data_IF_945465377372
#
_entry.id   IF_945465377372
#
_cell.length_a   1.000
_cell.length_b   1.000
_cell.length_c   1.000
_cell.angle_alpha   90.00
_cell.angle_beta   90.00
_cell.angle_gamma   90.00
#
_symmetry.space_group_name_H-M   'P 1'
#
loop_
_entity.id
_entity.type
_entity.pdbx_description
1 polymer ?
#
# COMPACT_ATOMS: atom_id res chain seq x y z
N UNK A 1 -9.48 -60.02 7.81
CA UNK A 1 -8.26 -60.82 8.25
C UNK A 1 -6.67 -60.34 7.54
N UNK A 2 -6.75 -59.22 6.86
CA UNK A 2 -5.47 -59.50 5.58
C UNK A 2 -5.36 -58.02 5.71
N UNK A 3 -5.25 -57.12 6.08
CA UNK A 3 -4.95 -55.89 6.19
C UNK A 3 -3.88 -55.20 7.23
N UNK A 4 -3.61 -55.76 8.28
CA UNK A 4 -2.43 -55.70 9.20
C UNK A 4 -1.35 -56.13 8.56
N UNK A 5 -0.99 -57.22 7.71
CA UNK A 5 0.06 -57.75 7.11
C UNK A 5 0.38 -57.35 6.24
N UNK A 6 -0.25 -55.96 5.40
CA UNK A 6 0.06 -55.36 4.49
C UNK A 6 0.96 -54.32 4.63
N UNK A 7 0.50 -54.23 6.22
CA UNK A 7 0.85 -52.84 7.02
C UNK A 7 2.29 -52.67 7.29
N UNK A 8 2.47 -54.12 8.40
CA UNK A 8 3.84 -54.47 8.77
C UNK A 8 4.96 -54.96 7.85
N UNK A 9 4.32 -55.53 6.59
CA UNK A 9 5.28 -55.62 5.17
C UNK A 9 5.56 -55.03 4.68
N UNK A 10 5.03 -53.53 4.54
CA UNK A 10 5.61 -51.93 4.14
C UNK A 10 6.34 -51.66 5.07
N UNK A 11 6.51 -51.74 6.15
CA UNK A 11 7.36 -51.20 7.37
C UNK A 11 8.54 -52.17 7.52
N UNK A 12 8.86 -52.38 6.35
CA UNK A 12 9.98 -53.19 6.74
C UNK A 12 11.14 -52.42 6.20
N UNK A 13 12.52 -52.98 6.57
CA UNK A 13 13.59 -51.63 6.49
C UNK A 13 14.45 -51.11 5.17
N UNK A 14 13.14 -51.25 4.11
CA UNK A 14 13.24 -51.07 2.58
C UNK A 14 12.33 -50.02 3.04
N UNK A 15 11.41 -49.51 3.86
CA UNK A 15 10.80 -48.22 4.25
C UNK A 15 11.89 -47.07 4.58
N UNK A 16 12.64 -47.60 5.34
CA UNK A 16 13.21 -46.90 6.74
C UNK A 16 14.12 -46.32 5.77
N UNK A 17 14.94 -47.08 4.43
CA UNK A 17 16.17 -46.32 3.31
C UNK A 17 15.56 -45.40 2.65
N UNK A 18 14.16 -45.82 2.30
CA UNK A 18 12.98 -44.81 1.30
C UNK A 18 12.94 -43.31 2.17
N UNK A 19 12.58 -43.24 3.13
CA UNK A 19 12.35 -41.87 3.61
C UNK A 19 13.48 -40.97 4.12
N UNK A 20 14.43 -41.48 4.41
CA UNK A 20 15.66 -41.19 4.70
C UNK A 20 16.56 -40.36 3.21
N UNK A 21 16.06 -40.77 2.27
CA UNK A 21 16.53 -40.18 0.70
C UNK A 21 15.61 -39.52 0.45
N UNK A 22 14.63 -39.39 0.69
CA UNK A 22 13.33 -38.35 0.56
C UNK A 22 13.35 -37.45 0.84
N UNK A 23 13.85 -37.87 2.58
CA UNK A 23 13.56 -36.27 3.48
C UNK A 23 14.76 -35.73 3.48
N UNK A 24 15.92 -36.06 2.64
CA UNK A 24 17.42 -35.50 2.20
C UNK A 24 17.02 -34.45 0.69
N UNK A 25 16.71 -35.43 0.12
CA UNK A 25 16.47 -34.40 -1.62
C UNK A 25 15.05 -32.98 -0.79
N UNK A 26 14.27 -33.48 0.01
CA UNK A 26 13.07 -32.17 1.01
C UNK A 26 13.99 -31.21 1.43
N UNK A 27 14.99 -31.41 2.22
CA UNK A 27 15.62 -30.70 3.12
C UNK A 27 16.96 -29.94 2.15
N UNK A 28 17.33 -30.58 1.34
CA UNK A 28 18.47 -29.83 0.49
C UNK A 28 17.42 -29.08 -0.73
N UNK A 29 16.41 -29.29 -1.16
CA UNK A 29 15.58 -28.84 -1.48
C UNK A 29 14.85 -27.01 -1.46
N UNK A 30 14.33 -27.47 0.19
CA UNK A 30 13.89 -26.19 0.70
C UNK A 30 14.76 -25.71 1.27
N UNK A 31 15.80 -26.00 1.45
CA UNK A 31 17.11 -25.13 2.13
C UNK A 31 17.02 -24.18 1.06
N UNK A 32 17.67 -24.65 -0.54
CA UNK A 32 18.18 -23.84 -1.03
C UNK A 32 16.69 -23.13 -1.14
N UNK A 33 15.69 -22.98 -1.74
CA UNK A 33 14.56 -22.03 -1.62
C UNK A 33 14.76 -21.26 -0.51
N UNK A 34 15.35 -21.85 0.82
CA UNK A 34 15.01 -20.37 2.23
C UNK A 34 15.75 -19.65 1.54
N UNK A 35 17.29 -20.49 0.87
CA UNK A 35 18.62 -19.33 0.93
C UNK A 35 17.95 -18.48 -0.33
N UNK A 36 17.34 -19.01 -1.43
CA UNK A 36 17.10 -17.58 -2.36
C UNK A 36 16.04 -16.80 -1.83
N UNK A 37 14.94 -17.05 -0.98
CA UNK A 37 14.32 -16.20 -0.33
C UNK A 37 14.94 -15.18 0.39
N UNK A 38 15.80 -15.64 1.28
CA UNK A 38 16.33 -14.91 2.21
C UNK A 38 17.22 -13.78 1.46
N UNK A 39 17.84 -14.11 0.20
CA UNK A 39 18.93 -13.56 -0.66
C UNK A 39 17.60 -12.55 -1.55
N UNK A 40 16.81 -12.39 -1.79
CA UNK A 40 15.68 -11.37 -2.31
C UNK A 40 15.57 -10.39 -1.28
N UNK A 41 14.89 -11.54 -0.16
CA UNK A 41 13.91 -9.95 0.86
C UNK A 41 15.58 -9.54 1.60
N UNK A 42 16.89 -9.66 1.18
CA UNK A 42 18.07 -9.07 1.67
C UNK A 42 17.72 -8.15 0.58
N UNK A 43 17.59 -8.21 -0.37
CA UNK A 43 17.76 -7.01 -1.86
C UNK A 43 16.77 -6.08 -1.36
N UNK A 44 15.58 -6.85 -1.31
CA UNK A 44 14.07 -5.71 -0.92
C UNK A 44 14.45 -4.96 0.12
N UNK A 45 14.98 -5.15 0.98
CA UNK A 45 15.50 -4.72 2.33
C UNK A 45 16.11 -3.30 2.35
N UNK A 46 17.37 -4.29 1.42
CA UNK A 46 18.49 -2.79 1.45
C UNK A 46 18.06 -1.78 0.48
N UNK A 47 17.00 -2.06 -0.17
CA UNK A 47 16.44 -1.26 -1.20
C UNK A 47 15.70 -0.32 0.11
N UNK A 48 14.67 -0.32 0.66
CA UNK A 48 13.77 0.04 1.58
C UNK A 48 14.68 0.66 2.79
N UNK A 49 15.51 -0.06 3.30
CA UNK A 49 16.76 0.69 4.16
C UNK A 49 17.11 2.02 3.50
N UNK A 50 17.69 2.24 2.27
CA UNK A 50 18.08 3.37 1.96
C UNK A 50 17.27 4.43 1.39
N UNK A 51 15.56 4.21 1.61
CA UNK A 51 14.63 5.05 1.37
C UNK A 51 14.41 4.83 2.70
N UNK A 52 14.36 4.68 4.06
CA UNK A 52 14.48 5.51 4.95
C UNK A 52 15.46 5.88 5.67
N UNK A 53 16.59 5.92 4.75
CA UNK A 53 17.49 6.66 5.23
C UNK A 53 17.39 7.89 4.63
N UNK A 54 17.02 8.13 3.35
CA UNK A 54 16.75 8.87 2.49
C UNK A 54 15.49 10.14 3.42
N UNK A 55 14.08 9.40 3.54
CA UNK A 55 13.50 10.06 4.20
C UNK A 55 14.24 10.90 5.73
N UNK A 56 14.85 10.27 6.80
CA UNK A 56 15.41 10.43 7.80
C UNK A 56 16.63 11.93 7.20
N UNK A 57 17.14 11.69 6.40
CA UNK A 57 17.70 12.72 5.81
C UNK A 57 17.20 14.25 5.32
N UNK A 58 15.73 13.86 4.80
CA UNK A 58 14.91 14.98 4.03
C UNK A 58 14.00 15.64 5.53
N UNK A 59 13.82 14.48 6.20
CA UNK A 59 13.60 15.22 7.78
C UNK A 59 14.33 16.00 8.14
N UNK A 60 15.45 15.78 8.51
CA UNK A 60 16.52 16.11 9.40
C UNK A 60 16.69 17.72 9.08
N UNK A 61 16.90 17.60 7.05
CA UNK A 61 17.17 18.93 6.62
C UNK A 61 15.87 19.78 6.58
N UNK A 62 14.77 19.24 6.67
CA UNK A 62 13.92 20.09 6.58
C UNK A 62 13.53 20.42 8.45
N UNK A 63 13.77 19.90 9.14
CA UNK A 63 13.89 20.20 11.06
C UNK A 63 15.20 21.56 11.11
N UNK A 64 16.40 20.95 10.18
CA UNK A 64 17.78 22.12 10.24
C UNK A 64 17.13 23.67 9.64
N UNK A 65 15.90 23.25 8.24
CA UNK A 65 15.80 24.76 7.55
C UNK A 65 14.59 25.07 8.54
N UNK A 66 13.72 24.76 9.09
CA UNK A 66 12.61 24.96 10.17
C UNK A 66 14.03 25.68 11.57
N UNK A 67 14.81 25.17 11.94
CA UNK A 67 15.32 25.77 12.68
C UNK A 67 15.95 26.66 12.44
N UNK A 68 16.82 26.77 11.09
CA UNK A 68 17.34 27.92 10.35
C UNK A 68 16.09 28.97 10.25
N UNK A 69 15.43 29.03 10.14
CA UNK A 69 13.92 30.16 9.58
C UNK A 69 13.28 31.04 11.47
N UNK A 70 13.49 29.98 12.24
CA UNK A 70 13.04 30.40 13.43
C UNK A 70 14.56 31.09 14.21
N UNK A 71 15.16 30.58 14.08
CA UNK A 71 16.32 31.31 14.15
C UNK A 71 16.65 32.57 13.19
N UNK A 72 16.52 32.55 12.25
CA UNK A 72 16.33 33.91 11.30
C UNK A 72 15.24 34.63 12.08
N UNK A 73 14.37 34.50 12.71
CA UNK A 73 12.73 34.80 12.81
C UNK A 73 13.24 35.63 13.70
N UNK A 74 13.92 35.05 14.90
CA UNK A 74 14.31 35.10 16.26
C UNK A 74 15.48 36.33 16.23
N UNK A 75 16.17 36.51 15.32
CA UNK A 75 17.18 37.83 15.07
C UNK A 75 16.55 39.21 14.03
N UNK A 76 15.19 38.68 14.39
CA UNK A 76 14.62 39.96 13.47
C UNK A 76 14.03 41.23 14.61
N UNK A 77 14.84 42.35 14.66
CA UNK A 77 14.59 43.21 15.67
C UNK A 77 12.73 43.51 15.11
N UNK A 78 11.95 43.46 16.55
CA UNK A 78 10.67 43.99 16.31
C UNK A 78 10.61 45.48 15.46
N UNK A 79 10.10 45.42 14.29
CA UNK A 79 9.37 46.89 13.94
C UNK A 79 7.57 46.96 14.38
N UNK A 80 8.05 48.06 14.72
CA UNK A 80 6.39 48.55 14.91
C UNK A 80 5.43 48.40 14.52
N UNK A 81 4.03 48.14 14.87
CA UNK A 81 2.88 47.90 14.16
C UNK A 81 2.49 49.32 13.42
N UNK A 82 2.47 48.97 12.34
CA UNK A 82 2.32 49.93 10.96
C UNK A 82 0.60 50.14 11.01
N UNK A 83 -0.10 50.83 11.22
CA UNK A 83 -1.60 51.50 11.30
C UNK A 83 -2.42 50.66 10.14
N UNK A 84 -3.83 50.06 10.25
CA UNK A 84 -4.89 50.02 9.52
C UNK A 84 -5.25 50.71 8.28
N UNK A 85 -5.51 49.83 7.12
CA UNK A 85 -6.79 50.01 6.83
C UNK A 85 -6.46 50.06 4.98
N UNK A 86 -7.01 49.30 4.05
CA UNK A 86 -8.59 49.04 4.28
C UNK A 86 -9.03 47.44 3.29
N UNK A 87 -9.75 47.14 3.98
CA UNK A 87 -10.66 45.66 3.77
C UNK A 87 -10.73 45.81 2.54
N UNK A 88 -10.57 45.35 1.34
CA UNK A 88 -11.82 45.04 -0.07
C UNK A 88 -12.70 43.61 0.13
N UNK A 89 -14.19 44.28 0.23
CA UNK A 89 -15.31 43.56 0.69
C UNK A 89 -15.28 42.18 0.27
N UNK A 90 -16.09 41.11 0.93
CA UNK A 90 -16.23 39.54 -0.20
C UNK A 90 -17.37 39.78 -0.74
N UNK A 91 -16.82 39.59 -2.57
CA UNK A 91 -17.92 39.38 -3.35
C UNK A 91 -18.22 38.05 -3.56
N UNK A 92 -19.04 37.67 -2.96
CA UNK A 92 -19.94 36.58 -3.24
C UNK A 92 -20.43 36.70 -5.04
N UNK A 93 -20.15 35.68 -5.56
CA UNK A 93 -20.77 35.63 -7.47
C UNK A 93 -20.08 34.55 -7.59
N UNK A 94 -21.67 33.80 -8.42
CA UNK A 94 -22.72 32.73 -8.21
C UNK A 94 -22.16 31.08 -8.05
N UNK A 95 -23.19 30.52 -7.96
CA UNK A 95 -22.93 29.06 -7.95
C UNK A 95 -24.13 28.68 -9.63
N UNK A 96 -22.93 28.78 -10.17
CA UNK A 96 -23.42 28.45 -11.45
C UNK A 96 -23.30 27.17 -11.76
N UNK A 97 -24.84 27.06 -11.54
CA UNK A 97 -24.95 25.07 -11.63
C UNK A 97 -24.05 25.08 -13.14
N UNK A 98 -22.99 24.05 -13.28
CA UNK A 98 -22.71 23.75 -14.50
C UNK A 98 -22.89 22.22 -14.55
N UNK A 99 -22.74 22.30 -16.15
CA UNK A 99 -23.41 20.93 -16.35
C UNK A 99 -22.71 19.11 -15.83
N UNK A 100 -23.71 18.73 -15.07
CA UNK A 100 -22.97 17.30 -14.49
C UNK A 100 -22.61 16.67 -15.29
N UNK A 101 -21.56 16.67 -15.88
CA UNK A 101 -20.92 15.56 -16.28
C UNK A 101 -21.14 14.05 -15.57
N UNK A 102 -21.14 13.02 -15.80
CA UNK A 102 -20.96 11.83 -15.41
C UNK A 102 -19.86 11.45 -14.37
N UNK A 103 -19.04 11.66 -14.59
CA UNK A 103 -17.93 12.32 -13.32
C UNK A 103 -18.30 13.19 -12.09
N UNK A 104 -19.17 14.12 -11.84
CA UNK A 104 -19.36 14.64 -11.49
C UNK A 104 -20.52 14.03 -10.27
N UNK A 105 -21.31 12.92 -10.06
CA UNK A 105 -21.58 12.44 -9.03
C UNK A 105 -21.63 12.84 -7.74
N UNK A 106 -21.83 13.72 -6.74
CA UNK A 106 -21.30 14.26 -5.70
C UNK A 106 -21.22 13.51 -4.70
N UNK A 107 -22.47 12.47 -4.61
CA UNK A 107 -22.55 10.92 -3.65
C UNK A 107 -21.77 10.75 -4.01
N UNK A 108 -20.46 10.12 -5.33
CA UNK A 108 -19.53 9.08 -5.64
C UNK A 108 -18.07 10.03 -4.95
N UNK A 109 -18.41 11.43 -5.23
CA UNK A 109 -17.05 12.24 -4.94
C UNK A 109 -16.84 11.57 -3.33
N UNK A 110 -17.70 11.99 -2.92
CA UNK A 110 -17.91 11.96 -1.58
C UNK A 110 -17.54 10.69 -0.86
N UNK A 111 -17.97 9.42 -1.58
CA UNK A 111 -17.55 8.00 -1.34
C UNK A 111 -16.66 8.26 -1.70
N UNK A 112 -15.81 8.88 -2.58
CA UNK A 112 -14.48 8.31 -3.46
C UNK A 112 -13.26 9.18 -2.18
N UNK A 113 -13.67 10.62 -1.68
CA UNK A 113 -13.15 11.36 -0.91
C UNK A 113 -12.87 10.70 1.04
N UNK A 114 -13.76 10.11 1.09
CA UNK A 114 -14.03 9.53 2.37
C UNK A 114 -13.00 8.01 2.51
N UNK A 115 -13.12 7.15 1.20
CA UNK A 115 -11.92 5.98 1.25
C UNK A 115 -10.87 6.68 0.90
N UNK A 116 -10.26 7.29 0.17
CA UNK A 116 -9.04 8.28 0.40
C UNK A 116 -8.59 8.28 1.73
N UNK A 117 -9.38 9.05 2.17
CA UNK A 117 -8.95 9.70 3.64
C UNK A 117 -8.81 8.53 4.45
N UNK A 118 -9.85 7.44 4.75
CA UNK A 118 -9.63 5.86 5.78
C UNK A 118 -8.48 5.44 5.19
N UNK A 119 -7.57 5.64 3.64
CA UNK A 119 -6.61 4.38 3.67
C UNK A 119 -5.14 5.78 3.70
N UNK A 120 -5.43 6.86 3.00
CA UNK A 120 -4.08 7.74 3.31
C UNK A 120 -3.68 8.41 4.74
N UNK A 121 -5.23 8.19 5.53
CA UNK A 121 -4.86 8.94 6.79
C UNK A 121 -5.52 10.96 6.44
N UNK A 122 -4.43 11.55 7.47
CA UNK A 122 -5.11 12.71 7.60
C UNK A 122 -4.58 14.01 7.29
N UNK A 123 -3.56 13.00 5.89
CA UNK A 123 -3.33 14.28 5.20
C UNK A 123 -4.48 14.83 3.86
N UNK A 124 -3.68 16.43 3.53
CA UNK A 124 -4.82 17.37 2.66
C UNK A 124 -4.66 16.18 1.37
N UNK A 125 -5.30 15.74 1.05
CA UNK A 125 -5.44 15.12 -0.83
C UNK A 125 -6.42 15.83 -1.68
N UNK A 126 -6.39 15.73 -2.97
CA UNK A 126 -7.29 16.56 -3.95
C UNK A 126 -7.08 15.03 -5.10
N UNK A 127 -8.56 15.29 -5.49
CA UNK A 127 -8.75 14.01 -6.17
C UNK A 127 -8.52 15.06 -7.17
N UNK A 128 -7.61 14.71 -8.50
CA UNK A 128 -7.77 15.28 -9.91
C UNK A 128 -7.86 14.81 -10.86
N UNK A 129 -8.23 13.36 -10.82
CA UNK A 129 -8.94 13.09 -12.04
C UNK A 129 -9.29 11.57 -11.58
N UNK A 130 -10.37 11.02 -12.17
CA UNK A 130 -11.06 9.99 -11.78
C UNK A 130 -11.12 8.86 -12.85
N UNK A 131 -10.77 7.47 -13.75
CA UNK A 131 -11.16 6.62 -14.39
C UNK A 131 -11.36 5.57 -13.94
N UNK A 132 -13.15 5.53 -15.02
CA UNK A 132 -13.34 4.23 -14.55
C UNK A 132 -13.32 3.45 -15.12
N UNK A 133 -12.66 1.96 -14.55
CA UNK A 133 -12.18 1.30 -14.79
C UNK A 133 -13.35 0.25 -16.04
N UNK A 134 -12.38 0.52 -17.33
CA UNK A 134 -12.95 -0.08 -18.58
C UNK A 134 -13.09 -2.04 -18.34
N UNK A 135 -14.10 -2.65 -18.77
CA UNK A 135 -14.14 -4.64 -18.75
C UNK A 135 -12.97 -4.89 -18.76
N UNK A 136 -12.09 -5.46 -17.59
CA UNK A 136 -10.98 -6.32 -17.62
C UNK A 136 -11.20 -7.42 -17.09
N UNK A 137 -10.17 -8.45 -17.54
CA UNK A 137 -10.19 -9.64 -16.79
C UNK A 137 -9.87 -10.10 -15.48
N UNK A 138 -10.31 -9.27 -14.54
CA UNK A 138 -10.55 -9.14 -13.41
C UNK A 138 -12.08 -9.18 -13.06
N UNK A 139 -13.42 -8.47 -14.05
CA UNK A 139 -14.59 -8.28 -13.95
C UNK A 139 -14.97 -9.84 -14.41
N UNK A 140 -14.21 -10.47 -15.60
CA UNK A 140 -14.46 -11.50 -16.23
C UNK A 140 -13.75 -12.94 -15.56
N UNK A 141 -13.19 -12.97 -14.83
CA UNK A 141 -12.97 -13.88 -13.38
C UNK A 141 -14.14 -14.07 -12.64
N UNK A 142 -14.10 -12.88 -11.97
CA UNK A 142 -14.88 -12.94 -11.08
C UNK A 142 -16.87 -13.51 -11.51
N UNK A 143 -16.92 -12.99 -12.83
CA UNK A 143 -17.96 -13.81 -13.53
C UNK A 143 -18.06 -15.38 -13.65
N UNK A 144 -16.72 -15.78 -14.32
CA UNK A 144 -16.76 -16.77 -14.27
C UNK A 144 -17.00 -17.69 -12.71
N UNK A 145 -16.41 -17.23 -11.61
CA UNK A 145 -16.20 -17.76 -10.29
C UNK A 145 -18.27 -18.01 -10.10
N UNK A 146 -18.95 -16.73 -10.19
CA UNK A 146 -20.17 -16.80 -9.70
C UNK A 146 -21.06 -17.79 -11.00
N UNK A 147 -20.65 -17.99 -12.40
CA UNK A 147 -21.26 -18.53 -13.33
C UNK A 147 -21.30 -20.40 -13.30
N UNK A 148 -19.78 -20.58 -12.16
CA UNK A 148 -19.48 -21.82 -12.15
C UNK A 148 -20.34 -22.76 -10.95
N UNK A 149 -20.94 -21.70 -10.04
CA UNK A 149 -21.25 -21.73 -8.96
C UNK A 149 -23.08 -21.59 -8.93
N UNK A 150 -23.70 -21.43 -9.78
CA UNK A 150 -25.22 -21.00 -10.24
C UNK A 150 -25.71 -22.38 -10.09
N UNK A 151 -26.46 -22.97 -8.64
CA UNK A 151 -27.08 -23.71 -8.11
C UNK A 151 -28.39 -23.18 -8.93
N UNK A 152 -29.37 -23.94 -9.91
CA UNK A 152 -30.71 -23.92 -10.32
C UNK A 152 -31.66 -23.49 -9.10
#
# INVERSE_FOLDING_TARGET
MNHLNIILAASGPAAEAQTSGTTEVVVVGFGFVMVVLVLLALVTAAIGAVFRRYDAKIAAKADAAVAAAVAKANLAPAAAPVAAAPVPAPAAAPVAAAPVSEGEDPALMAVLAAAVHSVIGDRAHRIVSIRPGGPGWAQEGRRQIFSSHRVR
#
